data_IF_010362421716
#
_entry.id   IF_010362421716
#
_cell.length_a   1.000
_cell.length_b   1.000
_cell.length_c   1.000
_cell.angle_alpha   90.00
_cell.angle_beta   90.00
_cell.angle_gamma   90.00
#
_symmetry.space_group_name_H-M   'P 1'
#
loop_
_entity.id
_entity.type
_entity.pdbx_description
1 polymer ?
#
# COMPACT_ATOMS: atom_id res chain seq x y z
N UNK A 1 -16.71 2.68 -33.98
CA UNK A 1 -15.58 2.00 -33.49
C UNK A 1 -16.06 0.98 -32.80
N UNK A 2 -16.71 0.49 -33.83
CA UNK A 2 -17.55 -1.09 -33.40
C UNK A 2 -16.91 -2.24 -34.50
N UNK A 3 -16.36 -2.16 -35.36
CA UNK A 3 -16.27 -3.40 -36.48
C UNK A 3 -15.34 -3.91 -36.39
N UNK A 4 -14.37 -3.51 -36.53
CA UNK A 4 -13.01 -4.26 -35.98
C UNK A 4 -12.62 -4.73 -34.55
N UNK A 5 -13.01 -3.91 -33.51
CA UNK A 5 -12.17 -4.73 -32.20
C UNK A 5 -13.63 -6.06 -32.18
N UNK A 6 -15.11 -6.08 -32.71
CA UNK A 6 -15.32 -7.16 -32.23
C UNK A 6 -15.44 -8.59 -32.76
N UNK A 7 -14.61 -8.63 -34.54
CA UNK A 7 -13.60 -9.38 -34.86
C UNK A 7 -12.17 -9.53 -33.88
N UNK A 8 -11.70 -8.97 -33.67
CA UNK A 8 -10.44 -9.24 -32.46
C UNK A 8 -11.24 -9.93 -31.68
N UNK A 9 -12.61 -9.28 -30.84
CA UNK A 9 -13.04 -10.39 -29.80
C UNK A 9 -13.36 -11.78 -29.97
N UNK A 10 -13.71 -12.03 -31.45
CA UNK A 10 -13.97 -13.54 -31.52
C UNK A 10 -12.75 -14.68 -31.90
N UNK A 11 -11.98 -13.88 -32.14
CA UNK A 11 -10.51 -14.87 -32.63
C UNK A 11 -9.81 -14.68 -31.56
N UNK A 12 -9.31 -13.53 -30.83
CA UNK A 12 -8.37 -13.68 -29.92
C UNK A 12 -9.22 -14.02 -28.42
N UNK A 13 -8.59 -15.25 -28.06
CA UNK A 13 -9.11 -15.50 -26.35
C UNK A 13 -9.20 -14.32 -25.32
N UNK A 14 -10.01 -14.62 -24.50
CA UNK A 14 -10.23 -13.72 -23.49
C UNK A 14 -8.60 -14.50 -22.40
N UNK A 15 -8.45 -15.82 -22.29
CA UNK A 15 -6.96 -16.15 -21.90
C UNK A 15 -5.85 -15.71 -22.40
N UNK A 16 -6.00 -15.58 -23.66
CA UNK A 16 -4.77 -15.30 -24.25
C UNK A 16 -4.62 -13.63 -23.81
N UNK A 17 -5.45 -12.66 -23.33
CA UNK A 17 -5.29 -11.40 -22.79
C UNK A 17 -4.89 -11.70 -21.19
N UNK A 18 -5.77 -12.42 -20.71
CA UNK A 18 -5.20 -12.84 -18.97
C UNK A 18 -3.32 -12.97 -19.13
N UNK A 19 -2.80 -13.74 -20.60
CA UNK A 19 -1.60 -14.59 -20.45
C UNK A 19 -0.83 -13.26 -21.03
N UNK A 20 -0.76 -12.66 -21.86
CA UNK A 20 -0.24 -11.05 -21.99
C UNK A 20 0.21 -10.75 -20.42
N UNK A 21 -0.70 -10.09 -20.03
CA UNK A 21 -0.81 -9.28 -18.79
C UNK A 21 0.04 -9.69 -17.92
N UNK A 22 -0.38 -11.16 -17.97
CA UNK A 22 0.87 -11.60 -16.84
C UNK A 22 2.36 -11.78 -17.47
N UNK A 23 2.55 -11.74 -18.18
CA UNK A 23 4.14 -11.56 -18.86
C UNK A 23 4.25 -10.67 -18.74
N UNK A 24 3.57 -9.13 -19.14
CA UNK A 24 3.48 -7.56 -18.92
C UNK A 24 4.39 -7.97 -17.62
N UNK A 25 3.60 -8.22 -16.80
CA UNK A 25 3.96 -8.34 -15.42
C UNK A 25 5.46 -8.46 -14.85
N UNK A 26 5.40 -9.89 -15.31
CA UNK A 26 7.05 -10.67 -15.16
C UNK A 26 8.13 -9.63 -15.82
N UNK A 27 7.89 -9.29 -16.70
CA UNK A 27 9.11 -8.72 -17.90
C UNK A 27 9.57 -6.98 -16.73
N UNK A 28 7.89 -6.05 -16.21
CA UNK A 28 8.44 -5.16 -15.66
C UNK A 28 8.84 -5.58 -14.67
N UNK A 29 8.63 -5.92 -13.69
CA UNK A 29 8.73 -6.90 -12.30
C UNK A 29 10.47 -7.05 -12.08
N UNK A 30 10.42 -8.05 -13.03
CA UNK A 30 12.40 -8.26 -13.46
C UNK A 30 13.04 -7.56 -14.06
N UNK A 31 12.61 -6.08 -14.79
CA UNK A 31 13.35 -4.82 -15.14
C UNK A 31 13.51 -3.97 -14.18
N UNK A 32 12.46 -4.07 -13.10
CA UNK A 32 12.48 -3.12 -12.15
C UNK A 32 13.83 -3.46 -11.09
N UNK A 33 14.00 -4.97 -10.66
CA UNK A 33 14.97 -5.54 -10.03
C UNK A 33 16.53 -5.20 -10.59
N UNK A 34 16.46 -5.39 -12.40
CA UNK A 34 18.01 -5.16 -13.08
C UNK A 34 18.13 -3.42 -13.16
N UNK A 35 17.04 -2.69 -13.40
CA UNK A 35 17.62 -1.08 -13.50
C UNK A 35 17.86 -0.24 -12.55
N UNK A 36 17.21 -0.91 -10.99
CA UNK A 36 17.61 -0.35 -10.03
C UNK A 36 18.93 -0.60 -9.38
N UNK A 37 19.80 0.16 -8.83
CA UNK A 37 20.98 -0.18 -7.53
C UNK A 37 20.87 -1.30 -6.75
N UNK A 38 21.52 -2.37 -6.77
CA UNK A 38 21.51 -3.20 -6.34
C UNK A 38 20.98 -3.34 -4.32
N UNK A 39 21.79 -2.13 -3.96
CA UNK A 39 21.28 -1.47 -3.29
C UNK A 39 19.56 -1.46 -2.56
N UNK A 40 19.40 -1.27 -3.44
CA UNK A 40 17.70 -0.36 -3.66
C UNK A 40 17.01 -1.78 -4.02
N UNK A 41 17.40 -2.96 -4.24
CA UNK A 41 15.92 -4.03 -4.33
C UNK A 41 15.35 -4.30 -2.65
N UNK A 42 15.03 -3.81 -1.74
CA UNK A 42 14.10 -4.07 -0.92
C UNK A 42 13.36 -2.92 -1.09
N UNK A 43 13.53 -1.79 -1.34
CA UNK A 43 12.43 -0.86 -2.10
C UNK A 43 12.03 -1.03 -3.01
N UNK A 44 12.37 -2.13 -3.90
CA UNK A 44 11.66 -2.83 -5.22
C UNK A 44 10.19 -3.79 -4.15
N UNK A 45 10.73 -4.36 -3.68
CA UNK A 45 9.95 -5.43 -2.84
C UNK A 45 8.97 -4.87 -1.94
N UNK A 46 9.51 -3.71 -1.40
CA UNK A 46 8.41 -3.01 -0.28
C UNK A 46 7.26 -2.05 -0.93
N UNK A 47 7.80 -1.86 -2.46
CA UNK A 47 6.95 -1.20 -3.34
C UNK A 47 6.08 -1.90 -4.22
N UNK A 48 6.29 -3.38 -4.13
CA UNK A 48 5.24 -4.51 -4.73
C UNK A 48 3.60 -5.05 -3.33
N UNK A 49 4.60 -4.69 -2.09
CA UNK A 49 3.03 -4.77 -1.31
C UNK A 49 1.91 -3.90 -1.03
N UNK A 50 1.95 -3.29 -1.23
CA UNK A 50 0.62 -2.19 -1.25
C UNK A 50 -0.42 -2.87 -2.52
N UNK A 51 0.45 -3.17 -3.67
CA UNK A 51 -0.19 -3.68 -4.97
C UNK A 51 -1.10 -5.55 -4.80
N UNK A 52 -0.16 -5.50 -3.80
CA UNK A 52 -0.54 -6.96 -3.51
C UNK A 52 -1.70 -6.97 -2.68
N UNK A 53 -1.60 -6.27 -1.73
CA UNK A 53 -2.61 -5.86 -0.41
C UNK A 53 -4.02 -5.79 -0.84
N UNK A 54 -3.73 -4.88 -2.22
CA UNK A 54 -4.95 -4.44 -3.32
C UNK A 54 -5.86 -5.80 -4.06
N UNK A 55 -4.90 -6.60 -4.54
CA UNK A 55 -5.30 -7.64 -5.09
C UNK A 55 -5.59 -8.65 -4.20
N UNK A 56 -5.44 -9.16 -2.80
CA UNK A 56 -5.99 -9.46 -2.02
C UNK A 56 -7.33 -9.35 -1.12
N UNK A 57 -7.43 -7.87 -1.13
CA UNK A 57 -8.57 -7.15 -1.03
C UNK A 57 -9.86 -7.28 -2.18
N UNK A 58 -9.57 -7.32 -3.35
CA UNK A 58 -10.25 -7.68 -4.75
C UNK A 58 -10.75 -9.33 -4.33
N UNK A 59 -9.68 -10.06 -4.75
CA UNK A 59 -10.48 -11.24 -3.98
C UNK A 59 -10.97 -11.79 -3.11
N UNK A 60 -11.34 -10.87 -2.00
CA UNK A 60 -12.08 -11.15 -0.87
C UNK A 60 -13.39 -10.56 -1.38
N UNK A 61 -13.27 -9.55 -1.81
CA UNK A 61 -14.64 -8.34 -2.24
C UNK A 61 -15.67 -9.28 -3.59
N UNK A 62 -14.71 -10.21 -3.85
CA UNK A 62 -15.32 -11.25 -5.42
C UNK A 62 -15.31 -12.81 -4.60
N UNK A 63 -14.97 -12.97 -3.58
CA UNK A 63 -15.82 -14.45 -2.85
C UNK A 63 -16.60 -13.60 -1.98
N UNK A 64 -16.81 -12.76 -1.17
CA UNK A 64 -17.86 -12.22 -0.50
C UNK A 64 -19.24 -11.93 -1.59
N UNK A 65 -18.58 -11.18 -2.34
CA UNK A 65 -20.04 -11.08 -3.54
C UNK A 65 -20.73 -12.39 -4.49
N UNK A 66 -19.91 -13.15 -4.77
CA UNK A 66 -20.33 -14.28 -4.80
C UNK A 66 -20.97 -15.60 -4.06
N UNK A 67 -20.80 -15.68 -2.62
CA UNK A 67 -21.46 -15.66 -1.44
C UNK A 67 -22.98 -15.34 -0.93
N UNK A 68 -23.11 -14.24 -1.75
CA UNK A 68 -24.62 -13.28 -1.57
C UNK A 68 -24.11 -12.11 -0.81
N UNK A 69 -22.90 -11.81 -0.22
CA UNK A 69 -22.49 -10.54 0.48
C UNK A 69 -22.69 -9.33 -0.44
N UNK A 70 -23.60 -7.68 -0.19
CA UNK A 70 -23.53 -6.44 -1.06
C UNK A 70 -24.70 -6.64 -1.73
N UNK A 71 -25.58 -7.68 -0.82
CA UNK A 71 -26.84 -7.29 -1.35
C UNK A 71 -27.97 -6.83 0.29
N UNK A 72 -29.03 -5.90 -0.64
CA UNK A 72 -29.92 -5.30 0.83
C UNK A 72 -30.20 -6.77 1.97
N UNK A 73 -30.46 -8.31 1.68
CA UNK A 73 -30.68 -9.01 2.45
C UNK A 73 -29.37 -9.21 3.56
N UNK A 74 -27.75 -9.65 3.04
CA UNK A 74 -26.44 -9.50 3.19
C UNK A 74 -25.76 -8.43 2.79
N UNK A 75 -25.62 -7.17 3.58
CA UNK A 75 -25.02 -6.19 3.27
C UNK A 75 -23.70 -5.91 3.57
N UNK A 76 -22.42 -5.56 3.34
CA UNK A 76 -21.46 -5.53 3.81
C UNK A 76 -21.68 -4.45 5.19
N UNK A 77 -21.31 -5.38 6.56
CA UNK A 77 -20.87 -4.06 7.30
C UNK A 77 -19.29 -4.31 8.20
N UNK A 78 -19.79 -3.22 9.44
CA UNK A 78 -18.32 -3.37 9.50
C UNK A 78 -18.29 -4.28 10.87
N UNK A 79 -19.25 -5.17 11.24
CA UNK A 79 -18.91 -6.39 12.11
C UNK A 79 -18.52 -7.51 11.19
N UNK A 80 -18.92 -7.58 10.02
CA UNK A 80 -18.56 -8.50 8.61
C UNK A 80 -17.04 -8.23 8.95
N UNK A 81 -15.86 -7.25 9.24
CA UNK A 81 -14.56 -6.92 8.74
C UNK A 81 -14.18 -8.15 10.14
N UNK A 82 -15.22 -7.85 11.47
CA UNK A 82 -14.66 -8.29 12.75
C UNK A 82 -14.24 -9.54 12.75
N UNK A 83 -15.84 -10.31 12.10
CA UNK A 83 -15.81 -12.02 11.65
C UNK A 83 -14.72 -12.34 10.86
N UNK A 84 -14.53 -11.75 9.70
CA UNK A 84 -13.86 -12.01 8.84
C UNK A 84 -11.98 -12.26 9.54
N UNK A 85 -11.95 -10.93 10.63
CA UNK A 85 -10.32 -10.88 11.03
C UNK A 85 -10.89 -12.19 12.51
N UNK A 86 -11.67 -12.64 13.33
CA UNK A 86 -11.57 -13.60 14.27
C UNK A 86 -11.88 -14.97 13.79
N UNK A 87 -12.68 -15.27 12.67
CA UNK A 87 -13.41 -16.27 12.37
C UNK A 87 -12.39 -16.59 11.28
N UNK A 88 -12.32 -15.87 9.99
CA UNK A 88 -11.33 -15.82 9.11
C UNK A 88 -9.86 -15.72 9.12
N UNK A 89 -9.48 -15.22 10.27
CA UNK A 89 -7.77 -14.99 10.65
C UNK A 89 -7.35 -13.62 9.53
N UNK A 90 -8.47 -12.95 8.78
CA UNK A 90 -8.05 -12.56 8.09
C UNK A 90 -8.16 -10.86 8.22
N UNK A 91 -7.17 -10.06 8.91
CA UNK A 91 -7.15 -8.88 9.12
C UNK A 91 -7.80 -7.72 8.15
N UNK A 92 -8.86 -7.64 7.71
CA UNK A 92 -9.65 -7.16 6.52
C UNK A 92 -10.00 -5.71 6.51
N UNK A 93 -9.70 -4.88 7.59
CA UNK A 93 -9.50 -3.47 8.27
C UNK A 93 -8.11 -3.32 7.45
N UNK A 94 -7.35 -3.65 7.65
CA UNK A 94 -5.85 -3.65 7.31
C UNK A 94 -5.83 -3.80 5.54
N UNK A 95 -6.22 -4.43 5.15
CA UNK A 95 -6.08 -5.43 3.96
C UNK A 95 -7.22 -4.20 2.99
N UNK A 96 -8.51 -3.41 3.67
CA UNK A 96 -9.10 -2.89 2.86
C UNK A 96 -8.50 -1.14 3.10
N UNK A 97 -7.86 -0.75 3.96
CA UNK A 97 -6.92 0.49 3.93
C UNK A 97 -6.21 0.48 3.26
N UNK A 98 -4.81 -0.55 3.09
CA UNK A 98 -4.11 -0.97 2.10
C UNK A 98 -4.58 -0.78 0.63
N UNK A 99 -5.11 -1.34 0.17
CA UNK A 99 -6.14 -1.26 -0.93
C UNK A 99 -6.24 0.28 -1.11
N UNK A 100 -6.57 1.26 -0.22
CA UNK A 100 -7.38 2.82 -0.87
C UNK A 100 -6.05 3.28 -1.05
N UNK A 101 -5.60 4.08 -2.58
CA UNK A 101 -4.58 4.69 -2.81
C UNK A 101 -3.28 3.84 -3.33
N UNK A 102 -3.72 2.61 -3.53
CA UNK A 102 -2.37 1.48 -3.57
C UNK A 102 -0.81 1.89 -4.08
N UNK A 103 -1.84 2.20 -5.31
CA UNK A 103 -0.30 3.27 -6.00
C UNK A 103 0.72 3.64 -5.46
N UNK A 104 -0.16 5.17 -5.02
CA UNK A 104 -0.08 5.90 -3.58
C UNK A 104 1.04 5.47 -2.97
N UNK A 105 0.02 4.73 -1.78
CA UNK A 105 0.91 3.96 -1.23
C UNK A 105 2.32 3.43 -1.38
N UNK A 106 2.36 2.49 -2.35
CA UNK A 106 3.43 2.09 -2.75
C UNK A 106 4.62 2.99 -3.05
N UNK A 107 4.45 4.21 -3.59
CA UNK A 107 5.05 5.27 -3.80
C UNK A 107 5.90 5.49 -3.05
N UNK A 108 5.19 5.88 -1.80
CA UNK A 108 5.66 6.58 -0.83
C UNK A 108 6.63 5.30 0.45
N UNK A 109 6.04 4.66 0.19
CA UNK A 109 6.10 3.01 0.85
C UNK A 109 8.77 2.62 0.42
N UNK A 110 7.92 2.73 -1.30
CA UNK A 110 9.38 2.08 -1.55
C UNK A 110 10.06 3.84 -1.08
N UNK A 111 9.77 4.62 -1.77
CA UNK A 111 10.58 5.72 -1.38
C UNK A 111 11.03 6.36 0.54
N UNK A 112 10.56 5.91 1.00
CA UNK A 112 10.42 5.54 2.67
C UNK A 112 11.62 4.66 2.46
N UNK A 113 11.76 3.39 1.87
CA UNK A 113 12.43 2.52 2.41
C UNK A 113 13.97 2.71 1.28
N UNK A 114 13.86 3.68 0.48
CA UNK A 114 15.14 4.23 -0.43
C UNK A 114 15.90 5.00 0.30
N UNK A 115 14.56 5.92 1.41
CA UNK A 115 15.76 7.26 2.24
C UNK A 115 16.07 6.37 3.64
N UNK A 116 15.89 5.50 3.80
CA UNK A 116 16.35 4.65 4.80
C UNK A 116 17.85 3.81 4.49
N UNK A 117 17.35 3.46 3.04
CA UNK A 117 18.83 2.62 2.82
C UNK A 117 19.80 3.57 2.56
N UNK A 118 19.79 4.92 1.94
CA UNK A 118 20.38 5.92 1.68
C UNK A 118 20.93 6.74 2.88
N UNK A 119 20.56 6.49 4.17
CA UNK A 119 20.41 6.91 5.66
C UNK A 119 19.95 8.46 5.13
N UNK A 120 19.04 8.69 4.76
CA UNK A 120 18.83 10.30 4.48
C UNK A 120 17.31 10.29 5.09
N UNK A 121 17.90 11.10 6.10
CA UNK A 121 17.17 11.12 7.48
C UNK A 121 16.25 12.07 6.84
N UNK A 122 16.14 13.48 6.45
CA UNK A 122 15.49 14.10 5.83
C UNK A 122 14.44 13.93 4.61
N UNK A 123 14.61 13.07 3.98
CA UNK A 123 13.91 12.32 2.99
C UNK A 123 13.26 11.41 3.51
N UNK A 124 13.31 10.77 4.49
CA UNK A 124 12.65 9.82 5.37
C UNK A 124 11.37 10.71 6.04
N UNK A 125 11.59 11.89 6.80
CA UNK A 125 10.98 13.22 7.05
C UNK A 125 9.70 13.18 6.15
N UNK A 126 10.11 13.77 4.84
CA UNK A 126 9.80 14.43 3.73
C UNK A 126 8.40 13.45 3.52
N UNK A 127 8.86 12.30 3.32
CA UNK A 127 7.66 11.21 2.89
C UNK A 127 7.04 10.91 3.74
N UNK A 128 7.56 10.60 5.35
CA UNK A 128 6.25 10.59 6.22
C UNK A 128 5.46 11.44 6.29
N UNK A 129 5.57 12.60 6.11
CA UNK A 129 4.78 14.08 6.15
C UNK A 129 4.24 13.50 4.98
N UNK A 130 4.57 13.50 3.99
CA UNK A 130 3.82 13.32 2.71
C UNK A 130 2.62 12.61 2.58
N UNK A 131 3.10 10.96 3.40
CA UNK A 131 1.91 9.85 3.95
C UNK A 131 0.79 10.40 4.27
N UNK A 132 1.56 11.05 5.50
CA UNK A 132 0.10 12.01 6.70
C UNK A 132 -0.71 12.65 6.13
N UNK A 133 -0.03 13.61 5.16
CA UNK A 133 -0.80 14.67 4.17
C UNK A 133 -2.08 13.71 3.37
N UNK A 134 -1.48 12.97 2.57
CA UNK A 134 -2.06 12.24 1.93
C UNK A 134 -3.16 10.92 2.37
N UNK A 135 -3.25 10.71 3.30
CA UNK A 135 -4.01 10.36 4.65
C UNK A 135 -4.76 11.11 5.33
N UNK A 136 -4.81 12.57 5.73
CA UNK A 136 -5.45 13.32 5.62
C UNK A 136 -6.33 13.80 4.90
N UNK A 137 -6.44 14.05 3.44
CA UNK A 137 -7.08 13.85 2.37
C UNK A 137 -7.84 12.79 2.03
N UNK A 138 -7.57 11.44 2.45
CA UNK A 138 -8.18 10.10 2.16
C UNK A 138 -7.70 9.64 0.71
N UNK A 139 -6.25 10.02 0.33
CA UNK A 139 -6.42 9.66 -0.94
C UNK A 139 -5.78 8.50 -0.96
N UNK A 140 -4.78 8.26 0.59
CA UNK A 140 -4.36 6.68 1.14
C UNK A 140 -5.49 6.49 2.14
N UNK A 141 -5.78 5.08 2.32
CA UNK A 141 -5.57 4.14 3.59
C UNK A 141 -7.58 4.87 4.01
N UNK A 142 -7.81 5.59 3.92
CA UNK A 142 -9.37 5.65 3.93
C UNK A 142 -10.17 5.40 3.16
N UNK A 143 -11.11 4.08 3.33
CA UNK A 143 -12.00 3.47 3.45
C UNK A 143 -13.50 3.45 3.83
N UNK A 144 -14.50 3.45 3.50
CA UNK A 144 -15.57 3.71 4.50
C UNK A 144 -16.03 2.12 3.97
N UNK A 145 -17.77 1.48 4.51
CA UNK A 145 -18.21 0.21 3.89
C UNK A 145 -19.04 0.65 3.88
N UNK A 146 -20.00 0.42 2.14
CA UNK A 146 -21.36 0.74 1.80
C UNK A 146 -21.86 -0.44 2.27
N UNK A 147 -23.36 -0.91 2.48
CA UNK A 147 -23.89 -1.68 1.77
C UNK A 147 -23.84 -2.78 0.99
N UNK A 148 -23.09 -2.43 -0.61
CA UNK A 148 -22.91 -2.78 -1.50
C UNK A 148 -21.21 -3.07 -1.86
N UNK A 149 -20.44 -2.85 -1.15
CA UNK A 149 -18.75 -3.13 -0.67
C UNK A 149 -18.28 -2.27 -0.29
N UNK A 150 -16.96 -2.39 -0.19
CA UNK A 150 -15.90 -1.62 1.08
C UNK A 150 -15.14 -0.71 -0.25
N UNK A 151 -15.36 0.56 -0.17
CA UNK A 151 -14.93 1.43 -1.24
C UNK A 151 -14.09 2.45 -0.93
N UNK A 152 -13.19 3.69 -1.21
CA UNK A 152 -12.25 4.62 -1.11
C UNK A 152 -13.62 6.18 -0.32
N UNK A 153 -12.76 6.78 0.66
CA UNK A 153 -13.35 7.60 1.26
C UNK A 153 -12.27 8.99 0.80
N UNK A 154 -12.98 9.76 1.06
CA UNK A 154 -12.30 11.13 1.43
C UNK A 154 -12.54 12.04 2.51
N UNK A 155 -11.04 12.67 2.97
CA UNK A 155 -10.85 13.22 4.28
C UNK A 155 -10.26 12.44 5.33
N UNK A 156 -10.11 12.49 6.58
CA UNK A 156 -8.85 12.10 7.15
C UNK A 156 -9.16 10.86 7.62
N UNK A 157 -8.30 9.60 7.40
CA UNK A 157 -8.01 8.40 7.88
C UNK A 157 -7.20 8.57 9.59
N UNK A 158 -7.70 8.88 10.17
CA UNK A 158 -7.11 9.15 11.56
C UNK A 158 -6.38 8.47 12.15
N UNK A 159 -6.48 7.22 12.50
CA UNK A 159 -5.43 5.72 12.54
C UNK A 159 -4.07 5.88 11.61
N UNK A 160 -3.73 6.49 10.82
CA UNK A 160 -2.86 6.33 9.79
C UNK A 160 -2.17 7.31 9.80
N UNK A 161 -2.73 8.57 10.05
CA UNK A 161 -2.75 10.20 10.41
C UNK A 161 -1.31 10.16 11.76
N UNK A 162 -2.24 9.43 12.53
CA UNK A 162 -1.53 9.00 14.21
C UNK A 162 -0.26 8.31 13.83
N UNK A 163 -0.78 7.04 12.93
CA UNK A 163 0.64 5.79 12.84
C UNK A 163 1.84 7.20 12.23
N UNK A 164 1.82 7.48 11.32
CA UNK A 164 2.70 8.49 10.69
C UNK A 164 3.41 9.57 11.50
N UNK A 165 2.67 10.08 12.55
CA UNK A 165 2.88 11.07 13.04
C UNK A 165 3.91 10.55 14.36
N UNK A 166 3.49 9.16 14.94
CA UNK A 166 4.27 8.55 15.45
C UNK A 166 5.19 7.94 15.28
N UNK A 167 5.33 8.10 13.88
CA UNK A 167 6.99 7.14 13.17
C UNK A 167 7.55 8.68 13.05
N UNK A 168 6.84 9.47 13.07
CA UNK A 168 7.81 11.21 12.74
C UNK A 168 8.72 11.28 14.13
N UNK A 169 8.00 10.80 14.96
CA UNK A 169 8.55 11.59 16.53
C UNK A 169 9.20 10.18 16.89
N UNK A 170 8.96 9.31 16.78
CA UNK A 170 10.22 7.90 17.01
C UNK A 170 11.35 8.37 16.17
N UNK A 171 10.85 8.47 14.98
CA UNK A 171 12.27 9.29 13.93
C UNK A 171 13.26 10.02 14.34
N UNK A 172 12.50 11.19 14.85
CA UNK A 172 12.96 12.69 15.51
C UNK A 172 13.69 11.91 16.58
N UNK A 173 13.17 11.37 17.42
CA UNK A 173 13.81 10.53 18.91
C UNK A 173 15.06 10.20 19.01
N UNK A 174 14.85 8.86 17.92
CA UNK A 174 16.29 7.83 17.85
C UNK A 174 17.02 8.88 17.10
N UNK A 175 16.87 9.70 16.41
CA UNK A 175 18.34 10.83 15.44
C UNK A 175 19.22 11.09 16.63
N UNK A 176 18.17 11.99 17.79
CA UNK A 176 18.04 12.76 19.04
C UNK A 176 19.50 11.75 20.33
N UNK A 177 18.84 11.01 20.21
CA UNK A 177 19.22 10.17 21.30
C UNK A 177 20.87 9.02 20.85
N UNK A 178 20.39 8.06 19.96
CA UNK A 178 21.10 7.29 19.22
C UNK A 178 22.58 7.98 18.02
N UNK A 179 22.22 8.76 17.33
CA UNK A 179 23.08 9.84 16.85
C UNK A 179 23.79 10.60 16.98
N UNK A 180 23.06 11.79 17.31
CA UNK A 180 23.92 13.37 18.19
C UNK A 180 24.59 12.85 19.47
N UNK A 181 23.84 12.00 20.36
CA UNK A 181 24.68 11.86 21.51
C UNK A 181 25.73 10.90 21.54
N UNK A 182 25.95 10.13 20.41
CA UNK A 182 27.45 9.40 20.63
C UNK A 182 28.46 10.66 19.89
N UNK A 183 27.83 11.49 19.30
CA UNK A 183 28.91 12.64 18.19
C UNK A 183 29.75 13.41 19.74
N UNK A 184 29.10 13.87 20.55
CA UNK A 184 29.10 14.63 21.40
C UNK A 184 29.92 14.01 23.05
N UNK A 185 29.99 12.61 23.06
CA UNK A 185 30.34 12.00 23.93
C UNK A 185 32.07 11.64 23.90
N UNK A 186 32.51 11.65 21.55
CA UNK A 186 33.57 11.04 21.81
C UNK A 186 34.77 12.18 21.48
N UNK A 187 33.79 13.57 21.67
CA UNK A 187 34.58 14.73 21.41
C UNK A 187 34.96 15.11 22.81
N UNK A 188 34.44 14.40 23.84
CA UNK A 188 34.94 15.03 24.98
C UNK A 188 36.37 13.89 25.72
N UNK A 189 36.60 12.98 25.08
CA UNK A 189 37.70 11.90 25.20
C UNK A 189 38.86 12.41 24.82
N UNK A 190 38.90 12.93 23.67
CA UNK A 190 39.91 13.33 23.34
C UNK A 190 40.81 14.85 23.57
N UNK A 191 39.89 14.88 24.69
CA UNK A 191 40.90 16.88 25.30
C UNK A 191 41.32 16.10 26.68
#
# INVERSE_FOLDING_TARGET
>A
LTSTLWILSEVVPIEAGMAILIWIGFTISSQAFQVVPKSHAPAVIAGLIPGMGAFVALIVKRVLGAVGYGTADQPYTHDLLITLARDGSLFAKGIFALEQGWLYASVVLASITVAIVEKRFAGIVGWLIGAGILSFLGIIHHFRVLDTDVTTALGPAWPWIIGYTVSLIALVVVRYTLVLGHHDSDSHKDK
#
